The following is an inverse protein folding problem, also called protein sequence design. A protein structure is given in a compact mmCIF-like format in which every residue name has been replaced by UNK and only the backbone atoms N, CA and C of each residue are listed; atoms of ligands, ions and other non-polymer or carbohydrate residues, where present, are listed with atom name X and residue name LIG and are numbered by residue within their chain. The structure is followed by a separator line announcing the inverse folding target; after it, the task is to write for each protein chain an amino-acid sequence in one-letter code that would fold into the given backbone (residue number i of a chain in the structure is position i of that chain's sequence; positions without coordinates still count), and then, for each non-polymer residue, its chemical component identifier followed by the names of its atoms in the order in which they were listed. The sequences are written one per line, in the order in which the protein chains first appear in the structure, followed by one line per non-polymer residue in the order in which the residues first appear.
data_IF_482373810234
#
_entry.id   IF_482373810234
#
_cell.length_a   1.000
_cell.length_b   1.000
_cell.length_c   1.000
_cell.angle_alpha   90.00
_cell.angle_beta   90.00
_cell.angle_gamma   90.00
#
_symmetry.space_group_name_H-M   'P 1'
#
loop_
_entity.id
_entity.type
_entity.pdbx_description
1 polymer ?
#
# COMPACT_ATOMS: atom_id res chain seq x y z
N UNK A 1 -8.94 -31.58 9.38
CA UNK A 1 -8.13 -30.91 10.30
C UNK A 1 -6.88 -30.16 8.94
N UNK A 2 -7.32 -29.26 8.32
CA UNK A 2 -6.12 -28.39 7.52
C UNK A 2 -6.59 -26.89 7.38
N UNK A 3 -7.66 -25.92 8.26
CA UNK A 3 -8.18 -24.73 8.08
C UNK A 3 -7.04 -23.87 8.98
N UNK A 4 -6.47 -24.35 9.72
CA UNK A 4 -5.80 -23.22 10.93
C UNK A 4 -4.31 -23.22 10.50
N UNK A 5 -3.77 -24.17 9.47
CA UNK A 5 -3.09 -23.64 9.39
C UNK A 5 -2.80 -22.73 8.21
N UNK A 6 -3.78 -22.26 7.21
CA UNK A 6 -3.67 -21.89 6.47
C UNK A 6 -4.13 -19.81 6.79
N UNK A 7 -4.54 -19.57 7.88
CA UNK A 7 -4.55 -18.44 8.58
C UNK A 7 -3.16 -18.48 9.16
N UNK A 8 -2.73 -19.59 9.77
CA UNK A 8 -1.03 -19.21 10.05
C UNK A 8 0.13 -18.80 9.45
N UNK A 9 0.06 -19.49 8.17
CA UNK A 9 0.78 -18.47 6.80
C UNK A 9 0.42 -17.53 6.59
N UNK A 10 -0.83 -17.16 6.52
CA UNK A 10 -0.95 -16.46 5.99
C UNK A 10 -1.12 -14.87 7.05
N UNK A 11 -0.89 -15.08 8.41
CA UNK A 11 -0.37 -14.32 9.27
C UNK A 11 1.32 -14.06 9.43
N UNK A 12 1.86 -15.28 8.98
CA UNK A 12 3.61 -14.91 8.75
C UNK A 12 3.60 -14.19 7.20
N UNK A 13 2.80 -14.48 6.71
CA UNK A 13 3.01 -13.83 5.58
C UNK A 13 2.69 -12.44 5.63
N UNK A 14 1.75 -12.05 6.32
CA UNK A 14 1.64 -10.45 7.07
C UNK A 14 2.90 -9.27 8.09
N UNK A 15 3.27 -10.65 8.32
CA UNK A 15 4.23 -10.55 8.97
C UNK A 15 5.41 -9.50 8.58
N UNK A 16 5.68 -9.78 7.32
CA UNK A 16 7.06 -10.10 6.82
C UNK A 16 6.81 -8.29 6.08
N UNK A 17 8.01 -7.47 6.43
CA UNK A 17 7.85 -5.87 5.80
C UNK A 17 7.62 -6.02 4.43
N UNK A 18 6.93 -5.37 4.36
CA UNK A 18 6.55 -4.99 2.20
C UNK A 18 7.62 -3.72 2.04
N UNK A 19 8.57 -4.43 0.96
CA UNK A 19 9.64 -3.27 0.69
C UNK A 19 9.14 -2.28 -0.61
N UNK A 20 9.82 -0.85 -0.65
CA UNK A 20 9.32 -0.09 -1.44
C UNK A 20 9.23 -0.74 -2.75
N UNK A 21 10.19 -1.43 -3.60
CA UNK A 21 10.57 -2.52 -4.78
C UNK A 21 8.90 -3.46 -4.49
N UNK A 22 8.50 -4.39 -3.55
CA UNK A 22 7.27 -4.86 -3.98
C UNK A 22 6.17 -3.74 -3.96
N UNK A 23 5.97 -2.74 -3.10
CA UNK A 23 4.72 -1.85 -3.17
C UNK A 23 5.06 -1.04 -4.60
N UNK A 24 6.28 -0.93 -5.48
CA UNK A 24 6.54 -0.58 -6.85
C UNK A 24 5.81 -1.37 -7.49
N UNK A 25 6.14 -3.17 -7.74
CA UNK A 25 6.14 -3.65 -8.38
C UNK A 25 4.43 -3.99 -8.32
N UNK A 26 3.52 -4.22 -7.40
CA UNK A 26 2.20 -3.86 -7.25
C UNK A 26 1.56 -3.18 -7.90
N UNK A 27 1.94 -1.92 -7.29
CA UNK A 27 1.53 -0.67 -8.04
C UNK A 27 1.57 -0.73 -9.85
N UNK A 28 2.75 -1.22 -10.21
CA UNK A 28 3.34 -1.21 -11.70
C UNK A 28 1.93 -2.18 -12.61
N UNK A 29 1.04 -3.07 -11.66
CA UNK A 29 -0.03 -4.05 -12.17
C UNK A 29 -1.33 -3.17 -11.98
N UNK A 30 -1.13 -2.37 -11.96
CA UNK A 30 -2.49 -1.56 -11.46
C UNK A 30 -3.23 -1.26 -12.86
N UNK A 31 -4.38 -2.22 -13.14
CA UNK A 31 -5.61 -2.34 -14.63
C UNK A 31 -5.90 -0.49 -14.45
N UNK A 32 -5.30 0.09 -15.55
CA UNK A 32 -6.11 1.11 -16.56
C UNK A 32 -8.26 0.59 -16.48
N UNK A 33 -8.54 1.88 -16.37
CA UNK A 33 -10.36 2.07 -16.88
C UNK A 33 -10.94 1.20 -15.78
N UNK A 34 -10.48 1.46 -14.62
CA UNK A 34 -10.93 1.24 -13.02
C UNK A 34 -12.21 2.39 -12.84
N UNK A 35 -12.87 2.79 -12.38
CA UNK A 35 -13.47 3.90 -12.13
C UNK A 35 -12.79 4.14 -10.63
N UNK A 36 -12.12 5.59 -10.78
CA UNK A 36 -11.40 6.38 -9.74
C UNK A 36 -11.91 5.99 -8.28
N UNK A 37 -11.52 6.17 -7.15
CA UNK A 37 -12.11 6.26 -5.75
C UNK A 37 -12.59 7.59 -5.73
N UNK A 38 -12.78 8.54 -3.61
CA UNK A 38 -13.09 9.74 -4.07
C UNK A 38 -12.04 10.72 -4.76
N UNK A 39 -10.49 10.35 -4.77
CA UNK A 39 -9.74 11.32 -5.22
C UNK A 39 -10.05 11.37 -6.80
N UNK A 40 -10.84 11.08 -7.55
CA UNK A 40 -11.02 11.73 -9.11
C UNK A 40 -9.70 11.01 -9.92
N UNK A 41 -8.48 10.57 -9.24
CA UNK A 41 -7.97 9.96 -9.78
C UNK A 41 -7.37 8.72 -10.28
N UNK A 42 -6.87 8.95 -11.91
CA UNK A 42 -6.95 7.79 -12.35
C UNK A 42 -5.69 7.38 -12.19
N UNK A 43 -5.44 5.98 -12.72
CA UNK A 43 -4.23 5.25 -12.67
C UNK A 43 -3.63 5.43 -13.63
N UNK A 44 -3.97 6.65 -14.70
CA UNK A 44 -2.74 6.92 -15.74
C UNK A 44 -1.76 7.90 -14.99
N UNK A 45 -2.97 9.12 -13.86
CA UNK A 45 -2.19 10.01 -13.73
C UNK A 45 -1.15 9.43 -11.88
N UNK A 46 -1.99 8.46 -11.50
CA UNK A 46 -0.84 7.85 -10.63
C UNK A 46 0.46 7.10 -11.14
N UNK A 47 0.39 6.60 -12.12
CA UNK A 47 1.36 6.00 -13.02
C UNK A 47 2.56 6.96 -13.05
N UNK A 48 2.62 8.38 -13.57
CA UNK A 48 3.36 9.39 -14.09
C UNK A 48 4.10 9.79 -12.61
N UNK A 49 3.50 9.67 -11.73
CA UNK A 49 4.31 10.60 -10.48
C UNK A 49 4.76 8.92 -9.23
N UNK A 50 4.18 8.38 -9.62
CA UNK A 50 4.54 6.24 -8.96
C UNK A 50 5.87 6.60 -8.25
N UNK A 51 6.91 6.54 -9.52
CA UNK A 51 8.33 6.84 -9.16
C UNK A 51 8.48 7.57 -8.01
N UNK A 52 8.31 8.57 -7.79
CA UNK A 52 8.42 10.19 -6.55
C UNK A 52 7.48 9.81 -5.30
N UNK A 53 6.58 8.76 -5.88
CA UNK A 53 5.66 8.83 -4.52
C UNK A 53 5.65 7.13 -3.69
N UNK A 54 6.09 6.13 -4.19
CA UNK A 54 6.49 4.56 -3.77
C UNK A 54 7.58 5.08 -2.70
N UNK A 55 8.69 5.80 -2.50
CA UNK A 55 9.51 6.00 -1.41
C UNK A 55 8.49 6.40 -0.17
N UNK A 56 8.06 7.97 -0.36
CA UNK A 56 7.15 8.62 0.57
C UNK A 56 6.12 7.43 1.14
N UNK A 57 5.14 6.67 0.38
CA UNK A 57 3.75 6.10 0.75
C UNK A 57 4.79 4.75 1.46
N UNK A 58 5.79 4.45 1.17
CA UNK A 58 6.11 2.79 2.22
C UNK A 58 6.72 4.04 3.52
N UNK A 59 7.59 4.23 3.18
CA UNK A 59 7.71 5.34 5.57
C UNK A 59 6.95 5.57 5.82
N UNK A 60 5.58 6.28 5.00
CA UNK A 60 4.26 7.04 5.83
C UNK A 60 3.61 5.13 6.03
N UNK A 61 3.93 3.92 5.36
CA UNK A 61 3.11 2.44 6.03
C UNK A 61 4.02 1.93 7.30
N UNK A 62 5.37 1.94 6.75
CA UNK A 62 6.32 1.59 8.24
C UNK A 62 6.46 2.70 9.76
N UNK A 63 5.89 3.62 9.09
CA UNK A 63 5.52 4.61 10.58
C UNK A 63 4.01 4.27 11.40
N UNK A 64 3.27 4.16 9.85
CA UNK A 64 1.87 4.49 10.65
C UNK A 64 1.49 2.79 11.22
N UNK A 65 2.47 1.51 11.17
CA UNK A 65 2.72 -0.01 11.41
C UNK A 65 3.44 0.67 12.89
N UNK A 66 4.56 1.10 13.42
CA UNK A 66 5.26 1.13 14.52
C UNK A 66 4.29 2.13 15.26
N UNK A 67 3.85 2.92 14.91
CA UNK A 67 3.42 3.98 15.56
C UNK A 67 1.55 4.10 16.26
N UNK A 68 1.10 2.61 15.27
CA UNK A 68 -0.42 2.72 15.46
C UNK A 68 -1.16 3.50 14.56
N UNK A 69 -0.63 4.77 14.31
CA UNK A 69 -1.48 5.96 13.81
C UNK A 69 -0.81 6.62 12.00
N UNK A 70 -1.74 6.59 11.54
CA UNK A 70 -1.66 7.10 9.99
C UNK A 70 -0.54 8.42 10.42
N UNK A 71 0.65 8.71 9.70
CA UNK A 71 1.49 9.98 10.19
C UNK A 71 0.19 10.82 10.02
N UNK A 72 0.70 12.22 10.86
CA UNK A 72 -0.41 13.81 10.17
C UNK A 72 -0.30 14.23 9.42
N UNK A 73 0.57 14.25 8.58
CA UNK A 73 0.10 14.71 6.77
C UNK A 73 -1.02 13.88 6.00
N UNK A 74 -1.37 12.96 6.93
CA UNK A 74 -2.52 11.59 6.30
C UNK A 74 -3.74 12.00 6.91
N UNK A 75 -3.43 12.33 8.08
CA UNK A 75 -4.67 12.52 9.19
C UNK A 75 -5.23 13.65 8.81
N UNK A 76 -4.85 14.50 8.58
CA UNK A 76 -5.10 16.44 7.92
C UNK A 76 -5.59 16.41 6.42
N UNK A 77 -5.13 15.07 5.49
CA UNK A 77 -5.59 14.97 4.09
C UNK A 77 -7.42 14.01 4.07
N UNK A 78 -8.07 13.46 5.25
CA UNK A 78 -9.08 13.11 5.67
C UNK A 78 -10.12 14.05 6.16
#
# INVERSE_FOLDING_TARGET
MFLWKLDRLRAEELEEEVTAEELGMALGQLQSGKTPGPSDLLVEDFRYVAEKVITPLHNMHIQADETGALPEDLRTAL
#
